data_IF_232329164592
#
_entry.id   IF_232329164592
#
_cell.length_a   1.000
_cell.length_b   1.000
_cell.length_c   1.000
_cell.angle_alpha   90.00
_cell.angle_beta   90.00
_cell.angle_gamma   90.00
#
_symmetry.space_group_name_H-M   'P 1'
#
loop_
_entity.id
_entity.type
_entity.pdbx_description
1 polymer ?
#
# COMPACT_ATOMS: atom_id res chain seq x y z
N UNK A 1 8.22 -1.98 -26.66
CA UNK A 1 8.99 -1.60 -25.23
C UNK A 1 7.97 -1.27 -23.75
N UNK A 2 8.66 -2.11 -22.58
CA UNK A 2 7.62 -1.69 -21.56
C UNK A 2 7.60 -0.46 -21.09
N UNK A 3 6.56 0.37 -21.14
CA UNK A 3 6.36 1.66 -20.58
C UNK A 3 6.49 1.60 -19.27
N UNK A 4 7.37 2.87 -19.28
CA UNK A 4 8.10 3.49 -18.01
C UNK A 4 7.26 4.48 -17.43
N UNK A 5 6.34 4.11 -16.03
CA UNK A 5 5.63 4.45 -14.98
C UNK A 5 6.05 4.94 -14.25
N UNK A 6 6.36 6.31 -13.85
CA UNK A 6 7.24 7.45 -12.93
C UNK A 6 6.11 7.93 -12.40
N UNK A 7 6.70 7.93 -10.89
CA UNK A 7 5.79 9.07 -9.97
C UNK A 7 6.55 10.26 -9.67
N UNK A 8 5.75 11.61 -9.80
CA UNK A 8 5.79 12.59 -9.86
C UNK A 8 6.64 12.79 -7.99
N UNK A 9 7.93 13.43 -8.21
CA UNK A 9 8.62 13.87 -7.24
C UNK A 9 9.44 12.72 -6.25
N UNK A 10 9.42 11.45 -6.86
CA UNK A 10 10.23 10.20 -6.74
C UNK A 10 10.97 9.94 -7.84
N UNK A 11 12.13 10.13 -7.79
CA UNK A 11 13.33 10.04 -8.97
C UNK A 11 14.43 9.34 -8.76
N UNK A 12 15.22 9.28 -9.34
CA UNK A 12 16.57 8.30 -8.50
C UNK A 12 17.15 8.89 -7.66
N UNK A 13 17.13 10.77 -7.33
CA UNK A 13 17.75 10.73 -6.42
C UNK A 13 17.19 10.24 -4.84
N UNK A 14 15.58 10.27 -4.72
CA UNK A 14 14.87 9.95 -3.93
C UNK A 14 14.82 8.68 -3.11
N UNK A 15 14.47 7.80 -4.44
CA UNK A 15 14.83 6.23 -4.48
C UNK A 15 16.13 5.98 -3.89
N UNK A 16 17.39 6.83 -3.86
CA UNK A 16 18.73 6.56 -3.27
C UNK A 16 18.83 6.74 -2.13
N UNK A 17 17.77 7.43 -1.73
CA UNK A 17 17.97 8.68 -0.39
C UNK A 17 17.22 6.99 0.28
N UNK A 18 15.70 7.08 0.19
CA UNK A 18 15.46 5.67 0.75
C UNK A 18 15.58 4.34 0.79
N UNK A 19 16.87 3.83 -0.31
CA UNK A 19 17.44 2.54 -0.38
C UNK A 19 18.75 2.94 0.54
N UNK A 20 19.30 3.90 1.01
CA UNK A 20 20.19 4.47 2.02
C UNK A 20 19.66 4.13 3.25
N UNK A 21 18.30 4.77 3.50
CA UNK A 21 17.52 5.00 5.03
C UNK A 21 17.27 3.15 5.20
N UNK A 22 16.80 2.64 4.03
CA UNK A 22 16.36 0.99 4.53
C UNK A 22 17.31 0.56 4.87
N UNK A 23 18.63 0.02 4.08
CA UNK A 23 19.64 -0.12 4.04
C UNK A 23 20.24 -0.18 5.56
N UNK A 24 20.63 1.02 6.29
CA UNK A 24 21.12 1.46 7.56
C UNK A 24 20.42 0.61 8.66
N UNK A 25 18.96 0.81 8.51
CA UNK A 25 17.79 0.31 9.51
C UNK A 25 17.64 -1.20 9.05
N UNK A 26 17.90 -1.70 8.29
CA UNK A 26 18.18 -2.89 8.37
C UNK A 26 19.53 -3.92 8.65
N UNK A 27 20.68 -2.90 8.40
CA UNK A 27 21.78 -3.40 9.08
C UNK A 27 21.76 -3.36 10.48
N UNK A 28 20.66 -2.42 10.97
CA UNK A 28 21.11 -2.30 12.82
C UNK A 28 20.06 -3.40 13.31
N UNK A 29 18.93 -3.48 12.78
CA UNK A 29 17.68 -4.37 12.89
C UNK A 29 18.34 -5.81 13.36
N UNK A 30 19.40 -6.48 11.86
CA UNK A 30 20.08 -8.05 12.49
C UNK A 30 20.98 -7.18 13.49
N UNK A 31 22.30 -6.39 13.85
CA UNK A 31 22.67 -6.56 14.41
C UNK A 31 22.31 -6.13 16.21
N UNK A 32 21.40 -6.15 15.97
CA UNK A 32 20.59 -5.49 17.37
C UNK A 32 20.61 -6.92 18.45
N UNK A 33 21.02 -6.85 19.59
CA UNK A 33 21.16 -7.62 20.62
C UNK A 33 19.94 -8.81 20.51
N UNK A 34 19.70 -10.21 20.59
CA UNK A 34 18.90 -10.89 19.96
C UNK A 34 17.67 -10.61 21.60
N UNK A 35 17.78 -10.65 22.21
CA UNK A 35 17.07 -10.06 23.65
C UNK A 35 16.37 -8.78 23.74
N UNK A 36 16.62 -8.08 22.68
CA UNK A 36 16.30 -6.87 22.20
C UNK A 36 15.22 -6.86 20.96
N UNK A 37 13.84 -7.02 22.02
CA UNK A 37 12.66 -6.74 20.85
C UNK A 37 12.79 -5.77 20.13
N UNK A 38 12.03 -6.19 18.41
CA UNK A 38 11.96 -5.07 17.41
C UNK A 38 11.45 -4.11 18.20
N UNK A 39 10.61 -3.49 18.95
CA UNK A 39 9.55 -2.42 19.14
C UNK A 39 11.02 -0.84 19.88
N UNK A 40 11.34 -2.02 21.13
CA UNK A 40 12.69 -1.29 22.00
C UNK A 40 13.66 -0.71 20.96
N UNK A 41 14.42 -1.60 19.73
CA UNK A 41 15.08 -1.61 19.07
C UNK A 41 14.77 -0.06 17.96
N UNK A 42 13.76 -0.09 17.54
CA UNK A 42 12.82 0.85 16.31
C UNK A 42 12.60 2.21 17.47
N UNK A 43 12.21 2.17 18.28
CA UNK A 43 12.06 3.10 19.23
C UNK A 43 13.82 4.26 19.09
N UNK A 44 14.82 3.00 19.28
CA UNK A 44 16.26 3.91 19.84
C UNK A 44 16.49 4.66 18.50
N UNK A 45 16.18 3.62 17.29
CA UNK A 45 16.63 4.26 16.10
C UNK A 45 15.94 5.37 15.17
N UNK A 46 14.72 5.70 16.42
CA UNK A 46 13.95 7.04 15.96
C UNK A 46 14.47 7.97 16.70
N UNK A 47 15.14 8.19 18.03
CA UNK A 47 15.80 8.77 18.48
C UNK A 47 17.07 9.70 17.98
N UNK A 48 17.58 8.37 17.51
CA UNK A 48 18.84 8.78 16.44
C UNK A 48 18.71 9.00 15.64
N UNK A 49 17.68 8.60 14.29
CA UNK A 49 17.86 8.98 13.14
C UNK A 49 17.00 10.43 12.70
N UNK A 50 15.69 10.44 13.16
CA UNK A 50 15.06 11.92 13.14
C UNK A 50 15.60 13.06 14.06
N UNK A 51 15.76 12.20 15.31
CA UNK A 51 16.52 13.81 16.27
C UNK A 51 15.54 14.38 16.86
N UNK A 52 15.11 14.86 18.35
CA UNK A 52 14.62 15.46 19.16
C UNK A 52 13.14 15.48 19.26
N UNK A 53 13.06 13.63 19.11
CA UNK A 53 12.57 12.92 20.12
C UNK A 53 12.38 12.46 21.34
N UNK A 54 11.71 12.19 22.41
CA UNK A 54 11.65 11.62 23.87
C UNK A 54 11.84 10.24 23.78
N UNK A 55 12.30 9.42 24.54
CA UNK A 55 12.35 8.20 24.77
C UNK A 55 11.10 7.72 24.99
N UNK A 56 9.95 8.61 25.38
CA UNK A 56 8.53 7.58 25.34
C UNK A 56 8.06 8.20 23.78
N UNK A 57 7.86 9.23 23.45
CA UNK A 57 7.19 9.09 22.30
C UNK A 57 8.20 8.57 21.45
N UNK A 58 9.01 8.05 21.39
CA UNK A 58 9.84 7.20 20.78
C UNK A 58 9.20 5.55 20.73
N UNK A 59 9.27 5.55 22.13
CA UNK A 59 8.43 4.35 22.43
C UNK A 59 6.96 3.87 21.86
N UNK A 60 6.35 4.94 22.24
CA UNK A 60 4.73 4.85 21.48
C UNK A 60 5.03 5.22 20.60
N UNK A 61 5.46 5.75 19.67
CA UNK A 61 5.39 5.50 17.75
C UNK A 61 6.01 4.15 17.54
N UNK A 62 7.27 3.62 18.30
CA UNK A 62 7.37 2.63 17.88
C UNK A 62 6.01 1.26 18.13
N UNK A 63 5.41 1.31 19.67
CA UNK A 63 4.48 0.35 19.69
C UNK A 63 3.03 0.59 18.82
N UNK A 64 3.33 2.20 17.99
CA UNK A 64 2.16 1.93 17.61
C UNK A 64 2.01 1.54 16.07
N UNK A 65 3.73 1.49 15.43
CA UNK A 65 4.06 0.57 14.19
C UNK A 65 3.62 -0.54 14.57
N UNK A 66 4.05 -1.30 15.55
CA UNK A 66 4.03 -2.80 15.53
C UNK A 66 2.72 -3.18 15.98
N UNK A 67 2.06 -2.44 16.45
CA UNK A 67 0.15 -2.68 16.58
C UNK A 67 -0.61 -2.48 15.04
N UNK A 68 -0.08 -1.77 14.04
CA UNK A 68 0.02 -1.52 12.89
C UNK A 68 0.25 -2.78 12.39
N UNK A 69 1.48 -3.14 12.41
CA UNK A 69 2.08 -4.38 11.87
C UNK A 69 1.10 -5.72 12.15
N UNK A 70 1.18 -5.96 13.24
CA UNK A 70 0.52 -7.07 13.77
C UNK A 70 -1.57 -7.35 13.20
N UNK A 71 -2.03 -5.91 13.05
CA UNK A 71 -3.16 -5.70 12.55
C UNK A 71 -3.12 -5.42 11.08
N UNK A 72 -2.21 -5.12 10.45
CA UNK A 72 -2.25 -5.83 9.06
C UNK A 72 -2.19 -7.19 8.65
N UNK A 73 -1.40 -7.97 9.47
CA UNK A 73 -1.03 -9.46 9.18
C UNK A 73 -1.87 -10.61 9.96
N UNK A 74 -2.96 -10.03 10.48
CA UNK A 74 -3.86 -10.45 10.94
C UNK A 74 -5.19 -10.12 9.80
N UNK A 75 -5.15 -9.31 9.51
CA UNK A 75 -6.46 -9.09 8.32
C UNK A 75 -5.54 -10.07 7.11
N UNK A 76 -4.61 -10.49 6.78
CA UNK A 76 -4.22 -10.82 5.70
C UNK A 76 -4.46 -12.45 5.99
N UNK A 77 -4.17 -12.54 7.42
CA UNK A 77 -5.02 -14.09 8.21
C UNK A 77 -5.89 -14.05 7.77
N UNK A 78 -7.28 -13.56 8.35
CA UNK A 78 -8.53 -13.38 8.45
C UNK A 78 -8.52 -13.48 6.69
N UNK A 79 -8.56 -12.67 5.56
CA UNK A 79 -8.52 -13.08 4.45
C UNK A 79 -8.67 -14.19 3.89
N UNK A 80 -7.12 -14.87 4.30
CA UNK A 80 -6.66 -15.95 3.84
C UNK A 80 -7.66 -17.42 3.89
N UNK A 81 -7.94 -17.40 5.75
CA UNK A 81 -8.90 -18.11 6.46
C UNK A 81 -10.13 -18.06 5.51
N UNK A 82 -10.83 -17.24 5.92
CA UNK A 82 -12.42 -16.64 4.70
C UNK A 82 -12.11 -17.02 2.81
N UNK A 83 -11.28 -17.25 2.27
CA UNK A 83 -10.89 -17.97 1.13
C UNK A 83 -10.64 -19.06 1.02
N UNK A 84 -10.07 -19.93 2.03
CA UNK A 84 -9.89 -20.83 2.37
C UNK A 84 -11.30 -22.13 2.64
N UNK A 85 -12.29 -21.03 3.11
CA UNK A 85 -13.28 -21.60 3.82
C UNK A 85 -14.07 -21.12 2.75
N UNK A 86 -14.04 -20.88 0.96
CA UNK A 86 -15.11 -20.61 -0.25
C UNK A 86 -15.64 -19.22 -0.12
N UNK A 87 -15.05 -18.69 1.13
CA UNK A 87 -15.81 -17.08 0.62
C UNK A 87 -14.39 -16.25 -0.19
N UNK A 88 -15.11 -14.59 -0.08
CA UNK A 88 -14.23 -14.13 -1.22
C UNK A 88 -13.40 -13.16 -0.43
N UNK A 89 -12.60 -12.12 -0.61
CA UNK A 89 -11.77 -11.14 0.08
C UNK A 89 -12.30 -9.92 -0.22
N UNK A 90 -13.64 -9.72 -1.34
CA UNK A 90 -14.40 -8.56 -1.93
C UNK A 90 -15.62 -8.61 -0.26
N UNK A 91 -16.52 -10.27 -0.46
CA UNK A 91 -16.74 -10.11 0.93
C UNK A 91 -16.44 -9.75 2.77
N UNK A 92 -14.78 -10.33 2.61
CA UNK A 92 -14.68 -10.16 3.81
C UNK A 92 -14.33 -8.74 4.19
N UNK A 93 -14.31 -7.83 3.20
CA UNK A 93 -13.70 -6.26 3.12
C UNK A 93 -14.94 -5.80 3.10
N UNK A 94 -16.29 -6.09 2.48
CA UNK A 94 -17.22 -5.71 3.04
C UNK A 94 -18.04 -5.75 4.45
N UNK A 95 -17.76 -6.72 4.65
CA UNK A 95 -18.21 -7.34 6.27
C UNK A 95 -16.97 -6.50 7.13
N UNK A 96 -15.73 -6.05 7.32
CA UNK A 96 -14.94 -5.15 8.07
C UNK A 96 -15.33 -4.09 7.57
N UNK A 97 -15.22 -3.34 6.41
CA UNK A 97 -15.74 -2.43 6.66
C UNK A 97 -17.34 -1.54 7.21
N UNK A 98 -18.18 -2.57 7.58
CA UNK A 98 -19.09 -2.01 8.25
C UNK A 98 -18.68 -1.68 9.64
N UNK A 99 -17.64 -1.80 10.03
CA UNK A 99 -16.94 -1.55 11.87
C UNK A 99 -15.91 0.39 11.31
N UNK A 100 -16.54 0.29 10.18
CA UNK A 100 -15.76 2.01 10.31
C UNK A 100 -16.27 2.77 11.14
N UNK A 101 -15.95 4.41 11.43
CA UNK A 101 -16.36 4.86 12.58
C UNK A 101 -17.10 5.87 12.07
N UNK A 102 -18.13 6.12 12.92
CA UNK A 102 -19.42 6.87 12.28
C UNK A 102 -20.61 6.29 13.51
N UNK A 103 -21.64 7.52 13.99
CA UNK A 103 -22.47 7.31 14.94
C UNK A 103 -23.54 6.62 14.54
N UNK A 104 -23.89 7.18 13.10
CA UNK A 104 -24.98 6.35 12.53
C UNK A 104 -24.86 5.48 11.26
N UNK A 105 -25.79 5.06 10.64
CA UNK A 105 -25.63 3.67 9.74
C UNK A 105 -25.77 4.50 8.50
N UNK A 106 -26.01 6.34 8.46
CA UNK A 106 -25.71 7.30 7.45
C UNK A 106 -24.41 8.00 7.65
N UNK A 107 -23.76 8.31 8.69
CA UNK A 107 -22.24 8.37 8.78
C UNK A 107 -21.61 7.53 8.23
N UNK A 108 -21.42 6.36 8.30
CA UNK A 108 -20.76 5.30 8.12
C UNK A 108 -21.03 5.10 6.43
N UNK A 109 -22.09 4.93 5.96
CA UNK A 109 -22.69 4.90 4.35
C UNK A 109 -21.88 5.75 3.63
N UNK A 110 -21.85 7.36 4.38
CA UNK A 110 -21.06 8.45 3.33
C UNK A 110 -20.00 8.22 3.85
N UNK A 111 -19.41 7.72 5.00
CA UNK A 111 -17.76 7.80 4.64
C UNK A 111 -17.20 6.80 3.61
N UNK A 112 -18.03 5.66 3.71
CA UNK A 112 -17.22 4.59 2.66
C UNK A 112 -17.74 5.38 1.28
N UNK A 113 -19.10 5.98 0.95
CA UNK A 113 -19.47 6.60 -0.05
C UNK A 113 -17.94 7.34 -0.88
N UNK A 114 -17.80 8.31 -0.12
CA UNK A 114 -16.82 9.17 -0.13
C UNK A 114 -15.30 8.49 -0.18
N UNK A 115 -14.96 6.94 0.64
CA UNK A 115 -14.07 6.72 0.62
C UNK A 115 -13.62 6.02 -0.96
N UNK A 116 -14.70 5.06 -1.41
CA UNK A 116 -15.17 5.06 -2.74
C UNK A 116 -15.05 5.59 -4.06
N UNK A 117 -15.23 7.13 -3.72
CA UNK A 117 -15.17 8.05 -5.04
C UNK A 117 -13.24 8.54 -5.07
N UNK A 118 -12.92 8.65 -3.86
CA UNK A 118 -11.28 8.79 -3.93
C UNK A 118 -10.46 7.59 -4.14
N UNK A 119 -10.66 6.17 -4.21
CA UNK A 119 -9.90 5.40 -4.23
C UNK A 119 -10.34 5.21 -5.59
N UNK A 120 -11.38 5.35 -6.72
CA UNK A 120 -11.65 5.61 -7.65
C UNK A 120 -10.82 6.61 -8.75
N UNK A 121 -10.73 8.08 -7.84
CA UNK A 121 -10.06 8.50 -8.49
C UNK A 121 -8.60 8.30 -8.50
N UNK A 122 -8.25 7.69 -7.78
CA UNK A 122 -6.86 6.74 -7.73
C UNK A 122 -6.75 5.65 -8.61
N UNK A 123 -7.39 4.94 -8.74
CA UNK A 123 -7.41 3.94 -9.74
C UNK A 123 -7.65 4.28 -11.21
N UNK A 124 -8.47 5.40 -11.50
CA UNK A 124 -8.43 6.19 -12.74
C UNK A 124 -6.99 6.47 -13.34
N UNK A 125 -6.30 7.13 -12.44
CA UNK A 125 -4.83 8.03 -12.47
C UNK A 125 -4.12 6.73 -12.96
N UNK A 126 -3.57 5.32 -12.32
CA UNK A 126 -3.43 4.06 -12.66
C UNK A 126 -4.07 3.81 -13.60
N UNK A 127 -4.70 3.51 -14.30
CA UNK A 127 -5.63 2.85 -15.47
C UNK A 127 -5.22 3.62 -16.31
N UNK A 128 -5.45 5.37 -16.59
CA UNK A 128 -4.78 6.07 -17.46
C UNK A 128 -3.43 6.02 -17.81
N UNK A 129 -2.59 6.10 -16.64
CA UNK A 129 -1.18 5.75 -16.88
C UNK A 129 -1.07 4.25 -17.84
N UNK A 130 -1.42 3.73 -17.41
CA UNK A 130 -1.13 1.93 -17.99
C UNK A 130 -1.64 1.91 -19.45
N UNK A 131 -2.59 2.76 -19.82
CA UNK A 131 -2.99 2.40 -21.39
C UNK A 131 -2.48 3.62 -21.77
N UNK A 132 -1.58 4.67 -21.41
CA UNK A 132 -0.88 6.10 -21.81
C UNK A 132 -0.74 5.41 -23.47
N UNK A 133 -0.17 6.03 -24.70
CA UNK A 133 0.69 5.46 -25.56
C UNK A 133 2.17 6.42 -25.35
N UNK A 134 2.45 6.84 -24.04
CA UNK A 134 3.77 7.52 -24.02
C UNK A 134 4.71 6.72 -23.71
N UNK A 135 6.10 6.39 -23.88
CA UNK A 135 6.98 5.65 -23.66
C UNK A 135 7.60 5.91 -22.10
N UNK A 136 6.81 7.22 -21.68
CA UNK A 136 7.26 7.78 -20.30
C UNK A 136 6.59 8.40 -19.53
N UNK A 137 5.30 7.90 -18.96
CA UNK A 137 4.39 8.59 -17.97
C UNK A 137 4.47 8.98 -16.51
N UNK A 138 4.09 9.79 -16.30
CA UNK A 138 4.34 10.32 -14.87
C UNK A 138 3.41 10.57 -13.68
N UNK A 139 2.82 9.94 -13.10
CA UNK A 139 1.69 9.46 -11.78
C UNK A 139 1.43 10.35 -11.07
N UNK A 140 0.61 11.67 -11.04
CA UNK A 140 0.59 12.44 -9.59
C UNK A 140 0.99 12.42 -8.11
N UNK A 141 1.44 13.28 -7.50
CA UNK A 141 2.59 12.36 -5.85
C UNK A 141 1.41 13.27 -5.60
N UNK A 142 0.33 14.14 -5.86
CA UNK A 142 -0.48 15.01 -5.33
C UNK A 142 -2.10 14.58 -6.01
N UNK A 143 -2.73 13.36 -5.06
CA UNK A 143 -3.63 13.26 -5.76
C UNK A 143 -5.03 14.05 -4.99
N UNK A 144 -4.75 14.57 -4.11
CA UNK A 144 -6.31 14.71 -2.96
C UNK A 144 -7.05 15.96 -3.63
N UNK A 145 -6.49 17.08 -4.41
CA UNK A 145 -6.95 18.00 -4.78
C UNK A 145 -7.58 17.83 -6.09
N UNK A 146 -8.07 16.55 -6.73
CA UNK A 146 -8.62 16.21 -7.47
C UNK A 146 -10.08 15.38 -7.15
N UNK A 147 -10.48 15.68 -6.13
CA UNK A 147 -11.25 15.12 -5.33
C UNK A 147 -12.21 16.47 -4.69
N UNK A 148 -13.45 16.20 -5.51
CA UNK A 148 -14.42 17.68 -5.29
C UNK A 148 -14.33 17.92 -3.62
N UNK A 149 -14.88 19.34 -3.71
CA UNK A 149 -15.23 19.86 -2.34
C UNK A 149 -16.43 19.90 -2.25
N UNK A 150 -17.19 18.92 -1.52
CA UNK A 150 -18.52 19.06 -1.39
C UNK A 150 -18.98 17.58 -1.41
N UNK A 151 -18.88 16.58 -0.99
CA UNK A 151 -19.56 15.36 -0.35
C UNK A 151 -20.25 15.76 0.76
N UNK A 152 -19.90 16.82 1.57
CA UNK A 152 -20.37 17.12 2.71
C UNK A 152 -21.38 18.27 2.79
N UNK A 153 -22.52 18.29 1.91
CA UNK A 153 -23.51 19.10 1.78
C UNK A 153 -24.74 18.34 2.12
N UNK A 154 -25.63 19.05 2.52
CA UNK A 154 -27.14 17.99 2.75
C UNK A 154 -28.14 17.79 1.34
N UNK A 155 -27.03 17.27 0.25
CA UNK A 155 -27.88 16.67 -1.21
C UNK A 155 -27.26 15.06 -1.18
N UNK A 156 -26.93 14.48 -0.29
CA UNK A 156 -27.12 12.91 -0.09
C UNK A 156 -28.41 12.31 0.31
N UNK A 157 -29.21 11.29 -0.80
CA UNK A 157 -29.90 10.69 -0.44
C UNK A 157 -29.18 9.00 0.12
N UNK A 158 -30.23 8.35 1.02
CA UNK A 158 -29.63 7.60 1.98
C UNK A 158 -29.05 6.37 1.22
N UNK A 159 -28.19 6.22 1.27
CA UNK A 159 -27.12 4.91 0.90
C UNK A 159 -27.30 3.74 1.73
N UNK A 160 -27.90 2.37 1.43
CA UNK A 160 -27.22 1.51 2.19
C UNK A 160 -25.89 1.19 2.68
N UNK A 161 -25.31 0.92 3.81
CA UNK A 161 -24.16 0.75 4.58
C UNK A 161 -23.28 0.01 3.31
N UNK A 162 -23.95 -1.43 3.02
CA UNK A 162 -23.65 -2.61 2.63
C UNK A 162 -23.42 -2.51 1.06
N UNK A 163 -23.97 -1.29 0.25
CA UNK A 163 -23.70 -0.72 -1.06
C UNK A 163 -22.10 -0.07 -1.08
N UNK A 164 -22.13 0.54 -0.13
CA UNK A 164 -21.10 1.63 -0.26
C UNK A 164 -19.98 1.14 0.14
N UNK A 165 -20.13 0.26 1.33
CA UNK A 165 -18.94 -0.86 1.50
C UNK A 165 -18.84 -1.96 0.49
N UNK A 166 -19.20 -2.54 -0.23
CA UNK A 166 -19.12 -3.26 -1.53
C UNK A 166 -18.44 -2.07 -2.91
N UNK A 167 -18.78 -1.13 -2.54
CA UNK A 167 -18.01 0.00 -3.88
C UNK A 167 -16.46 -0.03 -3.88
N UNK A 168 -16.34 0.32 -2.12
CA UNK A 168 -14.71 -0.05 -1.72
C UNK A 168 -13.83 -0.62 -1.48
N UNK A 169 -14.74 -1.87 -1.81
CA UNK A 169 -14.15 -3.38 -1.49
C UNK A 169 -14.11 -3.73 -3.02
N UNK A 170 -14.78 -3.49 -4.15
CA UNK A 170 -14.36 -3.11 -5.29
C UNK A 170 -12.99 -2.42 -5.93
N UNK A 171 -13.34 -1.40 -5.72
CA UNK A 171 -12.29 -0.59 -5.57
C UNK A 171 -10.67 -0.78 -4.98
N UNK A 172 -10.30 -0.97 -3.98
CA UNK A 172 -9.29 -2.08 -2.83
C UNK A 172 -8.73 -3.21 -4.02
N UNK A 173 -9.77 -4.19 -4.57
CA UNK A 173 -9.19 -5.16 -5.02
C UNK A 173 -8.77 -4.36 -6.41
N UNK A 174 -9.01 -3.43 -7.53
CA UNK A 174 -8.76 -2.92 -8.26
C UNK A 174 -7.48 -2.20 -8.01
N UNK A 175 -7.60 -1.60 -6.85
CA UNK A 175 -5.74 -0.97 -6.35
C UNK A 175 -4.86 -1.84 -6.21
N UNK A 176 -4.92 -3.11 -5.76
CA UNK A 176 -4.00 -4.22 -5.36
C UNK A 176 -4.05 -4.49 -6.95
N UNK A 177 -4.67 -5.15 -7.57
CA UNK A 177 -4.35 -5.69 -8.96
C UNK A 177 -3.85 -4.94 -10.07
N UNK A 178 -4.26 -3.15 -10.30
CA UNK A 178 -3.80 -2.19 -11.23
C UNK A 178 -2.64 -1.71 -10.57
N UNK A 179 -1.97 -1.89 -9.07
CA UNK A 179 -0.91 -1.37 -8.90
C UNK A 179 -0.10 -2.27 -8.84
N UNK A 180 -0.27 -3.69 -8.79
CA UNK A 180 0.95 -4.36 -9.35
C UNK A 180 0.98 -4.49 -10.40
N UNK A 181 1.03 -3.51 -11.74
CA UNK A 181 1.15 -3.14 -12.97
C UNK A 181 2.13 -2.04 -12.71
N UNK A 182 2.25 -1.72 -12.12
CA UNK A 182 2.65 0.04 -11.59
C UNK A 182 4.56 -0.86 -11.80
N UNK A 183 5.59 -0.79 -12.87
CA UNK A 183 6.60 -1.03 -12.93
C UNK A 183 7.18 -0.17 -12.03
N UNK A 184 7.14 0.06 -10.77
CA UNK A 184 7.73 0.79 -10.17
C UNK A 184 9.21 1.60 -10.07
N UNK A 185 9.90 1.52 -10.86
CA UNK A 185 10.95 1.90 -11.03
C UNK A 185 11.86 0.75 -10.49
N UNK A 186 11.65 -0.05 -10.16
CA UNK A 186 12.87 -1.00 -9.66
C UNK A 186 13.70 -1.71 -10.46
N UNK A 187 13.99 -0.37 -11.62
CA UNK A 187 15.27 -0.43 -12.56
C UNK A 187 16.40 -0.14 -10.91
N UNK A 188 16.57 -0.91 -10.47
CA UNK A 188 17.81 -0.69 -9.63
C UNK A 188 18.67 0.52 -9.15
N UNK A 189 18.92 1.04 -8.04
CA UNK A 189 20.37 1.89 -7.85
C UNK A 189 21.23 1.02 -8.78
N UNK A 190 21.15 1.42 -9.83
CA UNK A 190 22.11 0.92 -11.31
C UNK A 190 23.22 1.72 -11.07
N UNK A 191 24.36 1.80 -10.02
CA UNK A 191 25.61 2.37 -9.27
C UNK A 191 25.49 2.43 -8.05
N UNK A 192 24.79 1.59 -6.84
CA UNK A 192 25.31 0.91 -5.46
C UNK A 192 26.00 0.33 -5.89
N UNK A 193 27.61 1.05 -5.62
CA UNK A 193 28.83 -0.47 -5.50
C UNK A 193 28.86 -0.88 -4.25
N UNK A 194 27.91 -1.18 -3.55
CA UNK A 194 27.87 -2.40 -2.33
C UNK A 194 27.79 -3.78 -2.50
N UNK A 195 27.98 -4.38 -1.79
CA UNK A 195 27.51 -5.66 -1.95
C UNK A 195 26.68 -5.85 -0.74
N UNK A 196 25.52 -6.73 -1.31
CA UNK A 196 24.46 -7.07 0.02
C UNK A 196 25.07 -7.44 0.79
N UNK A 197 24.21 -7.33 1.96
CA UNK A 197 24.08 -7.78 3.41
C UNK A 197 24.43 -9.25 3.29
N UNK A 198 23.55 -10.22 2.92
CA UNK A 198 23.69 -11.17 2.82
C UNK A 198 23.16 -11.98 3.73
N UNK A 199 21.73 -10.61 4.12
CA UNK A 199 21.25 -11.19 5.73
C UNK A 199 20.52 -12.36 6.02
N UNK A 200 20.86 -13.52 4.79
CA UNK A 200 19.72 -15.12 4.84
C UNK A 200 19.01 -14.44 5.05
N UNK A 201 17.88 -13.60 4.72
CA UNK A 201 16.50 -13.65 4.86
C UNK A 201 15.71 -13.77 3.62
N UNK A 202 15.42 -14.68 3.01
CA UNK A 202 14.33 -14.97 1.98
C UNK A 202 12.89 -14.99 1.81
N UNK A 203 12.16 -13.72 1.53
CA UNK A 203 11.28 -13.09 1.84
C UNK A 203 9.83 -14.41 1.47
N UNK A 204 10.66 -14.82 0.23
CA UNK A 204 9.64 -16.35 -0.75
C UNK A 204 9.51 -17.70 0.49
N UNK A 205 10.52 -17.53 1.19
CA UNK A 205 10.45 -18.69 2.34
C UNK A 205 9.71 -18.43 3.81
N UNK A 206 10.07 -16.81 4.18
CA UNK A 206 9.53 -16.31 5.41
C UNK A 206 7.66 -16.40 5.57
N UNK A 207 7.51 -17.19 6.74
CA UNK A 207 6.25 -17.40 6.75
C UNK A 207 5.53 -16.12 7.44
N UNK A 208 4.80 -15.77 6.92
CA UNK A 208 3.90 -14.82 7.06
C UNK A 208 3.25 -14.75 8.93
N UNK A 209 3.56 -13.58 9.61
CA UNK A 209 3.07 -13.53 10.95
C UNK A 209 4.65 -13.87 11.58
N UNK A 210 5.40 -14.21 11.76
CA UNK A 210 6.62 -15.00 11.74
C UNK A 210 7.75 -13.47 12.53
N UNK A 211 7.86 -13.76 13.26
CA UNK A 211 8.86 -12.69 14.20
C UNK A 211 9.96 -11.99 13.30
N UNK A 212 10.34 -12.52 12.06
CA UNK A 212 11.21 -12.18 11.15
C UNK A 212 10.49 -10.97 10.12
N UNK A 213 9.32 -11.65 9.75
CA UNK A 213 7.96 -11.12 8.80
C UNK A 213 7.32 -9.61 9.10
N UNK A 214 6.95 -10.06 10.53
CA UNK A 214 6.69 -8.72 11.54
C UNK A 214 7.92 -7.39 11.87
N UNK A 215 9.04 -8.36 11.90
CA UNK A 215 10.22 -7.39 12.07
C UNK A 215 10.51 -6.94 10.83
N UNK A 216 10.86 -7.44 9.45
CA UNK A 216 11.09 -6.52 7.99
C UNK A 216 9.73 -5.52 8.09
N UNK A 217 8.51 -5.55 8.17
CA UNK A 217 7.78 -4.64 8.34
C UNK A 217 7.91 -3.76 8.65
N UNK A 218 8.18 -3.78 10.12
CA UNK A 218 8.41 -2.70 10.96
C UNK A 218 9.84 -2.08 10.34
N UNK A 219 10.27 -2.57 9.82
CA UNK A 219 11.82 -2.10 9.36
C UNK A 219 11.64 -1.19 8.43
N UNK A 220 10.80 -1.65 7.12
CA UNK A 220 10.22 -0.94 6.17
C UNK A 220 9.27 0.15 6.23
N UNK A 221 8.56 0.03 7.46
CA UNK A 221 7.37 1.28 7.54
C UNK A 221 8.13 1.98 8.53
N UNK A 222 9.27 1.81 9.75
CA UNK A 222 10.70 2.73 10.08
C UNK A 222 11.43 3.69 9.19
N UNK A 223 11.63 2.76 7.93
CA UNK A 223 12.55 3.31 6.96
C UNK A 223 12.11 4.95 6.14
N UNK A 224 10.53 3.86 5.90
CA UNK A 224 9.87 5.04 5.11
C UNK A 224 9.00 6.09 6.10
N UNK A 225 9.51 6.00 7.26
CA UNK A 225 9.00 7.43 8.71
C UNK A 225 9.93 8.24 8.46
N UNK A 226 11.51 7.37 8.69
CA UNK A 226 12.97 8.10 8.76
C UNK A 226 12.88 9.07 7.59
N UNK A 227 12.59 8.05 6.33
CA UNK A 227 12.60 9.21 5.38
C UNK A 227 11.81 10.32 4.91
N UNK A 228 10.85 10.62 5.17
CA UNK A 228 9.39 11.29 5.14
C UNK A 228 10.22 12.63 6.17
N UNK A 229 10.58 12.11 7.67
CA UNK A 229 11.15 13.08 8.78
C UNK A 229 11.86 13.55 8.44
N UNK A 230 12.81 13.26 7.17
CA UNK A 230 13.94 13.78 7.05
C UNK A 230 13.53 14.85 5.46
N UNK A 231 12.90 14.67 5.20
CA UNK A 231 12.15 15.36 4.15
C UNK A 231 12.91 14.56 2.41
N UNK A 232 13.26 13.21 2.26
CA UNK A 232 13.47 12.40 1.31
C UNK A 232 12.76 12.34 0.38
N UNK A 233 11.47 12.21 0.85
CA UNK A 233 10.16 11.82 0.52
C UNK A 233 8.95 13.01 -0.24
N UNK A 234 9.72 14.05 -0.83
CA UNK A 234 8.90 15.73 -0.32
C UNK A 234 7.54 15.51 -0.73
N UNK A 235 6.70 14.82 -1.34
CA UNK A 235 5.56 14.84 -2.06
C UNK A 235 4.65 14.25 -0.63
N UNK A 236 5.39 13.52 -0.01
CA UNK A 236 4.77 12.81 1.06
C UNK A 236 5.07 13.72 2.94
N UNK A 237 3.75 14.27 3.14
CA UNK A 237 3.84 15.57 4.21
C UNK A 237 4.10 14.79 4.99
N UNK A 238 4.96 15.31 6.46
CA UNK A 238 5.13 15.13 8.21
C UNK A 238 3.72 14.64 8.50
N UNK A 239 2.91 15.11 8.41
CA UNK A 239 1.75 15.22 9.00
C UNK A 239 0.78 13.92 8.66
N UNK A 240 1.70 13.18 7.22
CA UNK A 240 0.79 12.27 6.65
C UNK A 240 0.20 11.14 8.01
N UNK A 241 -0.78 10.79 8.36
CA UNK A 241 -0.93 9.67 9.82
C UNK A 241 -0.11 8.31 9.67
N UNK A 242 0.39 8.13 10.86
CA UNK A 242 1.37 6.93 10.71
C UNK A 242 0.47 5.59 10.17
N UNK A 243 -0.82 5.20 10.20
CA UNK A 243 -1.35 4.14 9.67
C UNK A 243 -1.31 3.98 7.96
N UNK A 244 -1.05 4.85 7.51
CA UNK A 244 -1.09 5.34 6.22
C UNK A 244 0.36 5.02 6.15
N UNK A 245 1.30 5.35 6.61
CA UNK A 245 2.77 4.84 6.26
C UNK A 245 3.14 3.21 6.38
N UNK A 246 2.28 2.64 7.59
CA UNK A 246 3.04 1.20 8.36
C UNK A 246 1.77 0.88 7.24
N UNK A 247 0.60 0.55 6.72
CA UNK A 247 0.14 -0.06 5.35
C UNK A 247 0.71 0.48 4.08
N UNK A 248 1.43 1.48 3.85
CA UNK A 248 2.04 1.29 2.50
C UNK A 248 3.28 0.55 2.80
N UNK A 249 3.98 0.34 3.82
CA UNK A 249 5.19 -0.16 3.87
C UNK A 249 4.63 -2.06 3.63
N UNK A 250 3.97 -2.41 4.75
CA UNK A 250 3.43 -3.91 4.93
C UNK A 250 2.68 -3.96 3.28
N UNK A 251 2.42 -3.51 2.55
CA UNK A 251 1.15 -4.03 1.38
C UNK A 251 3.07 -4.10 0.47
N UNK A 252 3.76 -3.16 0.31
CA UNK A 252 5.40 -3.69 0.03
C UNK A 252 6.12 -4.76 0.05
N UNK A 253 6.40 -5.04 1.37
CA UNK A 253 6.24 -6.20 1.53
C UNK A 253 6.21 -7.45 1.30
N UNK A 254 4.47 -7.63 1.48
CA UNK A 254 3.68 -8.97 0.96
C UNK A 254 3.60 -8.64 -0.67
N UNK A 255 3.96 -7.45 -1.13
CA UNK A 255 3.94 -7.47 -2.80
C UNK A 255 5.12 -8.09 -3.29
N UNK A 256 6.17 -8.16 -2.79
CA UNK A 256 7.73 -8.36 -2.97
C UNK A 256 7.62 -10.19 -2.65
N UNK A 257 7.46 -10.06 -1.48
CA UNK A 257 6.85 -11.62 -0.91
C UNK A 257 6.81 -12.30 -2.46
N UNK A 258 5.51 -11.58 -2.48
CA UNK A 258 4.49 -12.37 -4.08
C UNK A 258 5.03 -12.24 -5.07
N UNK A 259 6.10 -11.17 -5.61
CA UNK A 259 6.57 -11.06 -6.74
C UNK A 259 7.99 -12.62 -6.65
N UNK A 260 8.35 -12.60 -5.82
CA UNK A 260 9.77 -13.33 -5.53
C UNK A 260 8.91 -14.62 -5.73
N UNK A 261 7.68 -15.16 -4.62
CA UNK A 261 7.03 -16.04 -4.31
C UNK A 261 6.95 -17.42 -6.30
N UNK A 262 6.29 -16.05 -7.18
CA UNK A 262 5.91 -16.16 -8.44
C UNK A 262 7.07 -16.55 -9.42
N UNK A 263 8.21 -15.90 -9.08
CA UNK A 263 9.84 -16.59 -9.49
C UNK A 263 10.22 -17.89 -9.49
N UNK A 264 10.20 -17.89 -7.91
CA UNK A 264 10.82 -19.56 -7.48
C UNK A 264 9.60 -20.28 -7.83
N UNK A 265 8.65 -20.41 -8.55
CA UNK A 265 7.56 -20.97 -9.10
C UNK A 265 6.73 -21.67 -7.77
N UNK A 266 6.70 -21.01 -6.71
CA UNK A 266 6.04 -21.68 -5.68
C UNK A 266 4.51 -21.12 -5.21
N UNK A 267 4.01 -19.86 -6.08
CA UNK A 267 2.67 -19.68 -6.36
C UNK A 267 2.45 -19.33 -8.27
N UNK A 268 1.32 -19.95 -8.62
CA UNK A 268 0.97 -18.97 -9.81
C UNK A 268 0.54 -18.00 -10.35
N UNK A 269 0.77 -17.06 -11.61
CA UNK A 269 0.44 -15.89 -11.59
C UNK A 269 -0.50 -15.24 -11.33
N UNK A 270 -2.02 -16.33 -11.54
CA UNK A 270 -3.61 -16.34 -10.98
C UNK A 270 -3.41 -16.11 -9.85
N UNK A 271 -2.74 -16.88 -9.14
CA UNK A 271 -2.72 -16.81 -7.09
C UNK A 271 -1.59 -15.48 -6.74
N UNK A 272 -1.02 -15.39 -7.65
CA UNK A 272 -0.06 -14.08 -7.48
C UNK A 272 -1.19 -12.57 -7.23
N UNK A 273 -1.93 -12.46 -8.37
CA UNK A 273 -2.89 -11.38 -9.15
C UNK A 273 -3.98 -11.50 -7.87
N UNK A 274 -4.71 -12.76 -7.41
CA UNK A 274 -5.62 -12.30 -5.79
C UNK A 274 -5.11 -12.22 -5.04
N UNK A 275 -3.69 -12.58 -4.29
CA UNK A 275 -3.03 -11.88 -3.36
C UNK A 275 -2.77 -10.76 -3.18
N UNK A 276 -2.42 -9.84 -4.48
CA UNK A 276 -2.54 -8.68 -4.71
C UNK A 276 -3.85 -7.82 -4.14
N UNK A 277 -5.21 -8.44 -4.67
CA UNK A 277 -6.07 -7.81 -4.16
C UNK A 277 -6.15 -8.31 -3.02
N UNK A 278 -5.73 -9.06 -1.92
CA UNK A 278 -6.11 -9.16 -0.72
C UNK A 278 -5.18 -8.71 0.41
N UNK A 279 -3.81 -8.08 -0.14
CA UNK A 279 -3.02 -7.20 -0.02
C UNK A 279 -3.61 -5.95 0.17
N UNK A 280 -4.08 -5.65 -0.90
CA UNK A 280 -4.67 -3.61 -1.18
C UNK A 280 -6.20 -3.80 -0.03
N UNK A 281 -7.10 -5.42 0.40
CA UNK A 281 -8.11 -5.30 0.81
C UNK A 281 -7.89 -5.24 2.47
N UNK A 282 -6.80 -5.99 2.59
CA UNK A 282 -6.31 -5.72 4.13
C UNK A 282 -5.56 -4.00 4.55
N UNK A 283 -4.67 -3.12 3.47
CA UNK A 283 -4.86 -2.29 3.68
C UNK A 283 -5.85 -1.21 3.94
N UNK A 284 -6.61 -1.37 2.94
CA UNK A 284 -7.67 -0.25 2.54
C UNK A 284 -8.54 -0.43 3.84
N UNK A 285 -8.65 -1.65 4.55
CA UNK A 285 -9.76 -1.89 4.91
C UNK A 285 -9.46 -1.40 6.56
N UNK A 286 -8.03 -2.24 6.80
CA UNK A 286 -7.68 -1.45 7.87
C UNK A 286 -7.45 0.33 7.91
N UNK A 287 -7.18 1.05 6.94
CA UNK A 287 -7.42 2.89 6.95
C UNK A 287 -8.59 2.97 7.40
N UNK A 288 -10.04 2.33 6.67
CA UNK A 288 -10.93 3.44 6.79
C UNK A 288 -11.55 2.45 8.26
N UNK A 289 -11.63 1.66 8.60
CA UNK A 289 -11.88 1.34 10.00
C UNK A 289 -10.98 2.08 11.31
N UNK A 290 -9.64 2.56 10.83
CA UNK A 290 -8.88 3.12 11.39
C UNK A 290 -9.44 5.18 11.18
N UNK A 291 -10.68 5.26 10.42
CA UNK A 291 -11.04 6.85 10.25
C UNK A 291 -10.48 7.58 9.43
N UNK A 292 -9.36 6.86 8.60
CA UNK A 292 -8.95 7.72 8.00
C UNK A 292 -9.41 8.51 6.82
N UNK A 293 -9.00 9.96 6.51
CA UNK A 293 -10.10 10.43 6.31
C UNK A 293 -10.24 10.37 4.53
N UNK A 294 -11.17 10.03 4.25
CA UNK A 294 -11.33 9.69 2.40
C UNK A 294 -10.51 10.30 1.73
N UNK A 295 -10.65 11.50 1.57
CA UNK A 295 -9.59 12.55 0.58
C UNK A 295 -8.33 11.62 0.53
N UNK A 296 -7.65 11.57 1.92
CA UNK A 296 -6.01 10.85 1.96
C UNK A 296 -5.91 9.25 1.09
N UNK A 297 -7.11 8.93 1.06
CA UNK A 297 -7.57 7.80 0.44
C UNK A 297 -7.37 7.84 -0.82
N UNK A 298 -7.45 8.78 -1.73
CA UNK A 298 -6.96 8.55 -3.45
C UNK A 298 -5.45 8.69 -3.71
N UNK A 299 -4.73 9.21 -3.04
CA UNK A 299 -2.80 8.65 -3.10
C UNK A 299 -2.57 7.25 -3.09
N UNK A 300 -3.45 6.22 -2.40
CA UNK A 300 -3.30 5.16 -1.71
C UNK A 300 -2.94 3.96 -2.99
N UNK A 301 -4.37 3.87 -4.20
CA UNK A 301 -3.81 2.89 -5.32
C UNK A 301 -2.84 3.62 -5.92
N UNK A 302 -2.11 5.04 -5.83
CA UNK A 302 -0.57 5.10 -6.65
C UNK A 302 0.00 4.95 -5.86
N UNK A 303 0.54 5.86 -4.86
CA UNK A 303 1.49 6.05 -4.05
C UNK A 303 2.15 5.19 -3.31
N UNK A 304 0.89 4.18 -2.98
CA UNK A 304 1.06 3.00 -1.83
C UNK A 304 1.62 1.72 -2.71
N UNK A 305 1.74 1.61 -3.82
CA UNK A 305 2.27 -0.04 -4.68
C UNK A 305 3.42 0.60 -4.81
N UNK A 306 3.45 2.08 -5.29
CA UNK A 306 4.84 2.59 -5.53
C UNK A 306 6.14 2.80 -4.30
N UNK A 307 5.49 3.31 -3.61
CA UNK A 307 6.55 3.52 -2.46
C UNK A 307 6.45 2.57 -1.46
N UNK A 308 5.73 1.69 -1.32
CA UNK A 308 5.48 0.28 -0.18
C UNK A 308 6.82 -0.91 -1.41
N UNK A 309 6.15 -0.76 -2.94
CA UNK A 309 7.31 -1.64 -3.35
C UNK A 309 8.73 -1.52 -3.58
N UNK A 310 8.87 -0.24 -3.44
CA UNK A 310 10.39 0.74 -3.18
C UNK A 310 10.97 0.26 -2.36
N UNK A 311 10.39 1.18 -0.97
CA UNK A 311 11.00 0.90 0.15
C UNK A 311 11.14 -0.78 0.83
N UNK A 312 10.22 -1.86 0.13
CA UNK A 312 10.34 -2.89 0.45
C UNK A 312 11.82 -4.19 -0.53
N UNK A 313 11.82 -3.77 -1.33
CA UNK A 313 13.33 -3.97 -2.60
C UNK A 313 14.21 -3.11 -2.08
N UNK A 314 14.30 -2.31 -1.53
CA UNK A 314 15.70 -1.93 -1.01
C UNK A 314 15.95 -2.84 0.08
N UNK A 315 15.08 -3.31 1.32
CA UNK A 315 15.33 -4.32 1.87
C UNK A 315 15.74 -5.70 1.49
N UNK A 316 15.01 -6.34 0.45
CA UNK A 316 15.17 -7.31 -0.09
C UNK A 316 16.45 -7.39 -0.97
N UNK A 317 17.14 -6.56 -1.89
CA UNK A 317 18.12 -6.11 -2.52
C UNK A 317 19.48 -6.48 -1.50
N UNK A 318 19.38 -5.99 -0.14
CA UNK A 318 20.19 -6.46 0.96
C UNK A 318 20.62 -7.90 1.22
N UNK A 319 19.38 -9.05 0.93
CA UNK A 319 19.70 -10.34 1.27
C UNK A 319 19.95 -11.04 0.29
N UNK A 320 20.59 -10.25 -1.30
CA UNK A 320 21.49 -11.20 -2.27
C UNK A 320 20.99 -10.50 -3.08
N UNK A 321 21.66 -11.08 -4.23
CA UNK A 321 21.56 -10.46 -5.99
C UNK A 321 20.51 -11.07 -6.74
N UNK A 322 20.43 -12.97 -6.10
CA UNK A 322 19.74 -13.47 -6.67
C UNK A 322 18.46 -13.13 -5.83
N UNK A 323 18.10 -13.12 -4.65
CA UNK A 323 16.85 -12.63 -4.26
C UNK A 323 16.22 -10.81 -4.79
N UNK A 324 17.12 -10.04 -4.70
CA UNK A 324 16.73 -8.94 -6.15
C UNK A 324 15.87 -9.01 -7.42
N UNK A 325 16.67 -9.79 -8.39
CA UNK A 325 16.82 -10.52 -9.36
C UNK A 325 15.55 -11.39 -9.79
N UNK A 326 15.13 -11.93 -8.59
CA UNK A 326 14.27 -12.70 -8.18
C UNK A 326 12.60 -12.13 -8.17
N UNK A 327 12.53 -10.62 -7.28
CA UNK A 327 11.76 -9.65 -7.08
C UNK A 327 11.22 -9.32 -8.92
N UNK A 328 12.74 -8.68 -9.26
CA UNK A 328 12.25 -7.83 -10.37
C UNK A 328 11.77 -8.78 -11.80
N UNK A 329 12.23 -9.66 -12.16
CA UNK A 329 11.33 -10.72 -12.98
C UNK A 329 10.03 -11.18 -12.38
N UNK A 330 9.60 -11.14 -11.21
CA UNK A 330 8.55 -11.92 -10.70
C UNK A 330 7.33 -11.23 -11.26
N UNK A 331 7.88 -9.33 -10.90
CA UNK A 331 7.04 -8.59 -11.30
C UNK A 331 6.92 -8.21 -13.08
N UNK A 332 7.84 -8.57 -13.59
CA UNK A 332 7.36 -8.47 -14.92
C UNK A 332 6.40 -10.15 -15.55
N UNK A 333 6.72 -11.01 -15.14
CA UNK A 333 5.92 -12.26 -15.62
C UNK A 333 4.57 -11.69 -14.95
N UNK A 334 3.99 -11.19 -13.35
CA UNK A 334 2.85 -10.89 -13.36
C UNK A 334 2.06 -9.27 -14.21
N UNK A 335 2.97 -8.82 -14.45
CA UNK A 335 2.41 -7.43 -15.18
C UNK A 335 1.78 -7.89 -16.17
N UNK A 336 1.43 -8.74 -17.26
CA UNK A 336 0.48 -8.80 -18.63
C UNK A 336 -0.58 -9.41 -17.96
N UNK A 337 -0.62 -9.89 -16.94
CA UNK A 337 -1.95 -10.76 -16.77
C UNK A 337 -2.66 -9.71 -15.31
N UNK A 338 -1.93 -9.39 -14.55
CA UNK A 338 -2.46 -8.00 -13.33
C UNK A 338 -3.55 -6.41 -14.42
N UNK A 339 -2.31 -6.39 -16.20
CA UNK A 339 -3.35 -4.98 -16.49
C UNK A 339 -4.42 -5.92 -17.15
N UNK A 340 -4.25 -7.10 -17.56
CA UNK A 340 -5.71 -7.25 -18.25
C UNK A 340 -6.48 -7.72 -16.90
N UNK A 341 -6.65 -8.42 -15.94
CA UNK A 341 -7.15 -8.59 -14.98
C UNK A 341 -7.78 -6.98 -14.38
N UNK A 342 -7.10 -6.44 -13.97
CA UNK A 342 -7.15 -4.38 -13.96
C UNK A 342 -8.64 -3.90 -14.73
N UNK A 343 -8.60 -4.29 -16.23
CA UNK A 343 -9.25 -3.85 -17.15
C UNK A 343 -10.42 -4.62 -16.67
N UNK A 344 -11.06 -5.41 -16.41
CA UNK A 344 -12.49 -6.48 -16.07
C UNK A 344 -12.80 -6.23 -14.50
N UNK A 345 -11.88 -5.81 -13.88
CA UNK A 345 -12.25 -4.75 -12.49
C UNK A 345 -12.61 -3.08 -12.77
N UNK A 346 -12.03 -2.83 -13.19
CA UNK A 346 -12.23 -1.36 -13.40
C UNK A 346 -13.55 -0.92 -14.35
N UNK A 347 -13.82 -2.11 -15.12
CA UNK A 347 -15.68 -1.61 -15.13
C UNK A 347 -16.38 -1.99 -14.42
N UNK A 348 -16.21 -2.81 -13.63
CA UNK A 348 -16.94 -3.37 -12.44
C UNK A 348 -17.00 -2.04 -11.56
N UNK A 349 -15.98 -1.51 -11.19
CA UNK A 349 -15.88 -0.55 -9.88
C UNK A 349 -16.18 0.98 -11.00
N UNK A 350 -16.32 0.76 -11.59
CA UNK A 350 -17.00 2.27 -12.86
C UNK A 350 -18.40 2.07 -12.17
N UNK A 351 -18.69 0.79 -12.28
CA UNK A 351 -20.58 0.27 -12.15
C UNK A 351 -21.45 1.00 -10.88
N UNK A 352 -20.02 0.41 -9.66
CA UNK A 352 -20.63 1.00 -8.45
C UNK A 352 -19.94 2.60 -8.13
N UNK A 353 -19.48 3.42 -8.85
CA UNK A 353 -19.01 4.48 -8.62
C UNK A 353 -20.44 5.27 -9.45
N UNK A 354 -20.59 4.69 -10.31
CA UNK A 354 -22.01 5.01 -10.94
C UNK A 354 -23.29 4.90 -9.85
N UNK A 355 -23.36 3.70 -9.28
CA UNK A 355 -24.67 3.37 -8.65
C UNK A 355 -24.43 4.68 -7.34
N UNK A 356 -23.01 4.78 -6.83
CA UNK A 356 -22.73 6.08 -5.49
C UNK A 356 -23.10 7.25 -6.11
N UNK A 357 -22.99 7.57 -7.55
CA UNK A 357 -22.98 9.14 -7.73
C UNK A 357 -24.78 9.25 -8.14
N UNK A 358 -25.57 8.33 -8.18
CA UNK A 358 -26.80 8.37 -8.41
C UNK A 358 -27.48 8.75 -7.11
N UNK A 359 -27.03 8.16 -6.00
CA UNK A 359 -27.66 8.81 -5.00
C UNK A 359 -26.93 9.72 -3.94
N UNK A 360 -25.63 10.98 -4.77
CA UNK A 360 -25.56 11.73 -4.72
C UNK A 360 -26.53 13.07 -5.88
N UNK A 361 -27.15 12.48 -6.75
CA UNK A 361 -27.28 12.92 -7.87
C UNK A 361 -28.58 14.16 -8.04
N UNK A 362 -29.02 14.47 -6.53
CA UNK A 362 -29.74 15.54 -6.03
C UNK A 362 -29.30 17.19 -6.64
N UNK A 363 -27.71 17.03 -6.61
CA UNK A 363 -27.18 18.12 -7.66
C UNK A 363 -25.30 17.41 -8.13
N UNK A 364 -26.00 16.77 -8.99
CA UNK A 364 -25.06 16.58 -9.88
C UNK A 364 -25.21 17.04 -11.63
N UNK A 365 -26.35 17.40 -11.56
CA UNK A 365 -27.05 18.37 -13.04
C UNK A 365 -25.92 19.03 -13.50
N UNK A 366 -24.81 19.81 -13.06
CA UNK A 366 -24.16 20.74 -12.57
C UNK A 366 -22.86 20.41 -14.01
N UNK A 367 -22.71 18.88 -13.99
CA UNK A 367 -21.58 18.50 -15.01
C UNK A 367 -22.15 18.03 -16.45
N UNK A 368 -22.30 18.78 -17.49
CA UNK A 368 -22.43 18.82 -18.32
C UNK A 368 -21.19 20.33 -18.65
#
# INVERSE_FOLDING_TARGET
MAQDIRMEGFRTEESKGLFSVAKEMLSSWMEKPKEKSTVVWLGEEFIQRVGGMTAEAAGELSSSIMDGVDQFTESMSEIDETCRAGGTKEAWLQEKLLSVPGATEEERARYLAEAQLALAAGNNEVHRALHSPQEVETLPATIEERVPDGAGGGAWQPIPVKVAAQGVAEQAVLAGVGGAALDTGLRYAEGEDGEPLNTGIDLAEEQTGSENDCGIKAVATGSLYVAVERGIIPFIKKATPLPVLTNIACWGVESVRTASQVFSGKISVAAAVDRMGRIASAAIGDLCTKGIGARVLTAIPVVGPVLGTAVASAISSQSGKKIASAVYEGFKVIRPVVTKVAEGLHKVATKAVQTVKSFGRAILSIFD
#
